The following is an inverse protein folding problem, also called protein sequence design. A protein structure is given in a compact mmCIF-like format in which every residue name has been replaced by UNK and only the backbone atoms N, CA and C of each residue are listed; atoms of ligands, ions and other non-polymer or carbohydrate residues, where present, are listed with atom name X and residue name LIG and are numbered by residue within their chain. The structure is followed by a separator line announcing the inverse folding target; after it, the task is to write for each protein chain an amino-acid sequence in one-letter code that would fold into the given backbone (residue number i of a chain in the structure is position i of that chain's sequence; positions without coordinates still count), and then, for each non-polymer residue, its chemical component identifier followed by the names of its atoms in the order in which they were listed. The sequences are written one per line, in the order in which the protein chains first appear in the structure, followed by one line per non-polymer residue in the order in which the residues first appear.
data_IF_824483324898
#
_entry.id   IF_824483324898
#
_cell.length_a   1.000
_cell.length_b   1.000
_cell.length_c   1.000
_cell.angle_alpha   90.00
_cell.angle_beta   90.00
_cell.angle_gamma   90.00
#
_symmetry.space_group_name_H-M   'P 1'
#
loop_
_entity.id
_entity.type
_entity.pdbx_description
1 polymer ?
#
# COMPACT_ATOMS: atom_id res chain seq x y z
N UNK A 1 2.27 -65.72 -62.52
CA UNK A 1 1.89 -64.61 -61.35
C UNK A 1 1.00 -63.55 -61.58
N UNK A 2 -0.07 -63.08 -61.39
CA UNK A 2 -0.76 -62.08 -61.85
C UNK A 2 -0.67 -61.57 -60.56
N UNK A 3 -0.06 -59.62 -60.79
CA UNK A 3 0.22 -58.70 -59.48
C UNK A 3 -0.48 -57.84 -59.94
N UNK A 4 -1.07 -57.63 -59.25
CA UNK A 4 -2.43 -56.37 -58.86
C UNK A 4 -0.88 -54.50 -59.09
N UNK A 5 -1.47 -53.70 -59.16
CA UNK A 5 -1.29 -52.03 -58.48
C UNK A 5 -0.97 -52.19 -56.85
N UNK A 6 -0.06 -51.41 -56.53
CA UNK A 6 -0.12 -51.58 -55.07
C UNK A 6 -1.10 -50.64 -54.42
N UNK A 7 -1.82 -50.72 -53.72
CA UNK A 7 -2.79 -50.04 -52.72
C UNK A 7 -2.31 -48.88 -52.02
N UNK A 8 -3.06 -48.14 -51.70
CA UNK A 8 -2.42 -46.53 -50.78
C UNK A 8 -1.21 -47.51 -49.29
N UNK A 9 -0.74 -46.63 -49.34
CA UNK A 9 0.25 -46.56 -48.40
C UNK A 9 -0.65 -46.80 -47.01
N UNK A 10 -0.26 -47.51 -45.70
CA UNK A 10 -0.85 -47.92 -44.77
C UNK A 10 -0.45 -46.81 -43.90
N UNK A 11 0.09 -45.79 -44.18
CA UNK A 11 0.17 -44.51 -43.16
C UNK A 11 0.43 -42.97 -44.32
N UNK A 12 -0.58 -42.44 -44.02
CA UNK A 12 -0.48 -40.86 -44.72
C UNK A 12 1.09 -40.03 -44.42
N UNK A 13 1.76 -40.43 -43.52
CA UNK A 13 2.78 -39.81 -43.50
C UNK A 13 4.00 -40.72 -42.46
N UNK A 14 5.10 -39.87 -42.86
CA UNK A 14 6.41 -41.00 -42.47
C UNK A 14 6.58 -42.68 -42.96
N UNK A 15 7.13 -43.12 -42.52
CA UNK A 15 7.47 -44.60 -42.49
C UNK A 15 6.26 -45.69 -42.51
N UNK A 16 5.51 -46.65 -43.71
CA UNK A 16 4.33 -47.39 -44.17
C UNK A 16 4.50 -48.54 -44.36
N UNK A 17 3.37 -49.40 -45.08
CA UNK A 17 3.59 -50.33 -45.44
C UNK A 17 2.57 -50.31 -46.68
N UNK A 18 2.91 -50.67 -47.80
CA UNK A 18 1.60 -50.87 -49.01
C UNK A 18 1.74 -52.45 -49.40
N UNK A 19 0.28 -52.60 -49.86
CA UNK A 19 -0.16 -54.13 -50.12
C UNK A 19 -0.62 -54.06 -51.84
N UNK A 20 0.00 -55.52 -52.27
CA UNK A 20 -0.66 -55.71 -53.50
C UNK A 20 -1.34 -56.92 -53.75
N UNK A 21 -2.17 -57.78 -54.70
CA UNK A 21 -2.60 -58.83 -54.69
C UNK A 21 -1.76 -59.63 -55.73
N UNK A 22 -1.50 -60.54 -55.38
CA UNK A 22 -0.33 -61.68 -55.80
C UNK A 22 -0.56 -62.55 -56.23
N UNK A 23 -1.62 -63.44 -57.37
CA UNK A 23 -2.03 -64.78 -57.75
C UNK A 23 -1.55 -65.50 -58.74
N UNK A 24 -1.38 -66.73 -58.12
CA UNK A 24 -1.03 -67.77 -59.40
C UNK A 24 -2.45 -67.88 -60.74
N UNK A 25 -1.69 -68.01 -62.01
CA UNK A 25 -3.08 -67.49 -62.93
C UNK A 25 -2.29 -68.57 -64.33
N UNK A 26 -3.39 -69.49 -64.54
CA UNK A 26 -2.99 -70.53 -65.84
C UNK A 26 -3.65 -70.03 -66.89
N UNK A 27 -3.49 -70.38 -68.08
CA UNK A 27 -4.09 -70.21 -68.98
C UNK A 27 -5.13 -71.50 -69.34
N UNK A 28 -6.09 -71.44 -69.34
CA UNK A 28 -6.98 -72.92 -69.77
C UNK A 28 -6.81 -72.85 -71.75
N UNK A 29 -6.88 -74.26 -71.99
CA UNK A 29 -6.76 -74.84 -73.69
C UNK A 29 -8.03 -73.76 -74.31
N UNK A 30 -8.70 -72.78 -73.88
CA UNK A 30 -9.70 -72.19 -74.36
C UNK A 30 -9.44 -70.97 -74.19
N UNK A 31 -8.32 -70.48 -73.77
CA UNK A 31 -7.59 -69.26 -73.95
C UNK A 31 -7.96 -68.37 -72.76
N UNK A 32 -8.83 -68.52 -71.85
CA UNK A 32 -9.33 -68.06 -70.49
C UNK A 32 -8.20 -68.01 -69.28
N UNK A 33 -8.23 -67.11 -68.52
CA UNK A 33 -7.25 -66.85 -67.67
C UNK A 33 -7.90 -67.11 -66.02
N UNK A 34 -7.31 -68.54 -65.52
CA UNK A 34 -7.83 -68.57 -64.22
C UNK A 34 -6.64 -69.35 -62.89
N UNK A 35 -7.62 -68.92 -61.89
CA UNK A 35 -6.62 -68.60 -60.75
C UNK A 35 -6.13 -69.59 -60.74
N UNK A 36 -5.09 -70.32 -60.01
CA UNK A 36 -4.53 -71.34 -59.48
C UNK A 36 -3.93 -71.65 -58.75
N UNK A 37 -3.88 -72.68 -57.75
CA UNK A 37 -2.85 -73.09 -56.54
C UNK A 37 -1.24 -72.11 -56.42
N UNK A 38 -1.05 -71.95 -55.52
CA UNK A 38 0.26 -71.27 -55.47
C UNK A 38 1.85 -72.15 -55.95
N UNK A 39 1.83 -73.15 -55.37
CA UNK A 39 2.45 -74.43 -56.17
C UNK A 39 2.81 -74.85 -57.47
N UNK A 40 1.66 -73.94 -58.17
CA UNK A 40 2.04 -74.87 -59.56
C UNK A 40 2.56 -73.77 -60.64
N UNK A 41 2.87 -72.21 -59.77
CA UNK A 41 3.23 -71.31 -60.03
C UNK A 41 5.11 -71.81 -60.05
N UNK A 42 5.88 -71.64 -61.48
CA UNK A 42 7.46 -72.10 -61.11
C UNK A 42 8.15 -71.08 -60.63
N UNK A 43 7.64 -70.09 -60.41
CA UNK A 43 8.72 -69.01 -59.91
C UNK A 43 8.06 -68.83 -58.93
N UNK A 44 9.30 -67.85 -57.99
CA UNK A 44 9.45 -67.67 -56.45
C UNK A 44 8.13 -66.30 -56.71
N UNK A 45 7.26 -66.43 -55.55
CA UNK A 45 6.14 -65.61 -55.36
C UNK A 45 6.47 -63.96 -54.99
N UNK A 46 6.29 -63.24 -56.05
CA UNK A 46 6.78 -61.64 -55.95
C UNK A 46 6.42 -61.38 -54.27
N UNK A 47 6.85 -60.37 -53.28
CA UNK A 47 6.00 -60.12 -52.17
C UNK A 47 4.92 -59.19 -52.62
N UNK A 48 3.78 -59.57 -51.78
CA UNK A 48 2.70 -59.01 -51.42
C UNK A 48 2.61 -57.54 -50.51
N UNK A 49 3.79 -57.41 -50.01
CA UNK A 49 4.42 -56.13 -49.09
C UNK A 49 5.17 -55.18 -49.17
N UNK A 50 5.41 -53.85 -49.42
CA UNK A 50 6.31 -53.06 -49.30
C UNK A 50 6.47 -52.30 -48.46
N UNK A 51 7.65 -51.53 -48.35
CA UNK A 51 7.78 -50.20 -47.45
C UNK A 51 7.62 -49.23 -48.66
N UNK A 52 6.52 -48.17 -47.44
CA UNK A 52 6.16 -47.32 -48.46
C UNK A 52 7.04 -45.76 -47.59
N UNK A 53 7.15 -44.40 -47.71
CA UNK A 53 8.05 -43.22 -47.30
C UNK A 53 6.95 -42.24 -47.60
N UNK A 54 6.13 -41.53 -46.80
CA UNK A 54 5.39 -40.49 -46.86
C UNK A 54 6.23 -39.28 -47.12
N UNK A 55 5.87 -38.06 -46.96
CA UNK A 55 6.08 -36.70 -46.01
C UNK A 55 5.99 -36.75 -44.84
N UNK A 56 6.94 -36.35 -44.21
CA UNK A 56 7.39 -36.63 -42.72
C UNK A 56 6.05 -35.71 -42.18
N UNK A 57 5.75 -36.65 -40.80
CA UNK A 57 5.04 -36.27 -39.87
C UNK A 57 5.04 -35.24 -39.10
N UNK A 58 3.96 -34.15 -39.58
CA UNK A 58 3.99 -32.84 -38.85
C UNK A 58 3.44 -33.06 -37.04
N UNK A 59 4.25 -33.34 -36.60
CA UNK A 59 4.14 -32.92 -34.77
C UNK A 59 3.91 -31.54 -34.19
N UNK A 60 2.78 -31.47 -33.54
CA UNK A 60 2.60 -30.57 -32.82
C UNK A 60 2.88 -30.07 -31.48
N UNK A 61 3.04 -29.12 -30.96
CA UNK A 61 3.66 -28.68 -29.43
C UNK A 61 2.14 -29.57 -28.96
N UNK A 62 2.21 -29.82 -27.61
CA UNK A 62 1.25 -30.26 -26.79
C UNK A 62 1.54 -29.48 -25.80
N UNK A 63 -0.01 -28.90 -25.60
CA UNK A 63 0.03 -27.65 -24.27
C UNK A 63 -0.93 -28.19 -23.30
N UNK A 64 -0.27 -28.09 -22.30
CA UNK A 64 -1.12 -28.23 -20.91
C UNK A 64 -2.26 -27.09 -20.45
N UNK A 65 -2.80 -27.47 -19.58
CA UNK A 65 -3.29 -26.10 -18.51
C UNK A 65 -2.62 -25.22 -17.93
N UNK A 66 -2.76 -24.09 -17.94
CA UNK A 66 -2.15 -23.10 -17.06
C UNK A 66 -2.57 -23.44 -15.55
N UNK A 67 -1.26 -23.40 -14.64
CA UNK A 67 -1.42 -22.71 -13.24
C UNK A 67 -2.48 -21.93 -13.13
N UNK A 68 -2.11 -21.84 -11.53
CA UNK A 68 -2.84 -21.03 -10.49
C UNK A 68 -1.96 -19.99 -11.01
N UNK A 69 -2.60 -18.68 -10.92
CA UNK A 69 -1.05 -17.49 -10.64
C UNK A 69 -0.59 -17.21 -9.72
N UNK A 70 1.02 -17.42 -9.85
CA UNK A 70 1.57 -17.20 -8.76
C UNK A 70 1.94 -15.90 -7.94
N UNK A 71 1.94 -15.78 -7.05
CA UNK A 71 1.94 -14.67 -6.01
C UNK A 71 0.10 -14.02 -5.59
N UNK A 72 0.53 -13.82 -4.52
CA UNK A 72 -0.95 -13.23 -3.41
C UNK A 72 -1.49 -12.47 -3.96
N UNK A 73 -1.22 -10.99 -4.24
CA UNK A 73 -1.81 -9.75 -4.89
C UNK A 73 -0.45 -9.44 -6.07
N UNK A 74 -0.62 -8.41 -6.89
CA UNK A 74 -0.33 -7.69 -7.86
C UNK A 74 0.00 -8.36 -9.08
N UNK A 75 1.04 -8.24 -9.94
CA UNK A 75 1.17 -8.79 -10.31
C UNK A 75 1.85 -9.70 -10.44
N UNK A 76 1.62 -11.13 -11.14
CA UNK A 76 2.03 -11.90 -11.52
C UNK A 76 2.70 -13.01 -12.42
N UNK A 77 2.80 -14.42 -11.86
CA UNK A 77 2.93 -15.23 -13.87
C UNK A 77 2.20 -16.39 -13.11
N UNK A 78 1.70 -17.37 -14.39
CA UNK A 78 1.55 -18.82 -14.96
C UNK A 78 2.10 -19.88 -15.29
N UNK A 79 2.25 -20.56 -15.75
CA UNK A 79 3.26 -22.12 -16.22
C UNK A 79 2.29 -22.79 -16.46
N UNK A 80 2.63 -23.67 -17.88
CA UNK A 80 2.29 -24.38 -18.14
C UNK A 80 3.12 -25.58 -19.10
N UNK A 81 2.77 -26.83 -18.72
CA UNK A 81 3.83 -27.66 -19.83
C UNK A 81 3.38 -27.41 -20.99
N UNK A 82 4.85 -27.19 -21.81
CA UNK A 82 4.63 -27.35 -23.40
C UNK A 82 5.88 -28.01 -23.97
N UNK A 83 5.39 -29.52 -24.38
CA UNK A 83 6.11 -30.30 -24.37
C UNK A 83 6.00 -30.91 -26.09
N UNK A 84 7.17 -31.62 -26.56
CA UNK A 84 6.93 -32.08 -28.31
C UNK A 84 6.74 -33.14 -28.18
N UNK A 85 5.82 -34.10 -28.52
CA UNK A 85 6.00 -35.84 -28.24
C UNK A 85 7.18 -36.67 -28.80
N UNK A 86 8.08 -36.28 -29.37
CA UNK A 86 8.69 -36.50 -29.85
C UNK A 86 10.45 -35.36 -30.63
N UNK A 87 11.33 -35.69 -29.63
CA UNK A 87 12.08 -34.06 -29.09
C UNK A 87 12.70 -33.90 -31.01
N UNK A 88 12.78 -32.79 -31.33
CA UNK A 88 13.16 -32.43 -31.88
C UNK A 88 12.31 -31.94 -32.93
N UNK A 89 11.37 -32.44 -33.06
CA UNK A 89 10.16 -32.85 -34.41
C UNK A 89 9.39 -31.75 -34.50
N UNK A 90 8.93 -30.90 -33.58
CA UNK A 90 8.33 -30.34 -33.28
C UNK A 90 8.53 -28.52 -33.53
N UNK A 91 7.82 -28.13 -35.06
CA UNK A 91 8.96 -26.61 -35.55
C UNK A 91 9.10 -25.74 -34.41
N UNK A 92 10.66 -25.70 -33.67
CA UNK A 92 10.74 -24.51 -33.11
C UNK A 92 9.85 -22.78 -33.06
N UNK A 93 9.84 -22.34 -34.08
CA UNK A 93 9.07 -21.27 -34.32
C UNK A 93 7.67 -21.31 -34.03
N UNK A 94 7.27 -22.29 -33.66
CA UNK A 94 5.69 -22.47 -33.32
C UNK A 94 5.47 -22.66 -32.06
N UNK A 95 6.84 -22.65 -31.33
CA UNK A 95 6.75 -23.45 -29.72
C UNK A 95 5.80 -22.54 -29.00
N UNK A 96 4.59 -22.57 -28.18
CA UNK A 96 3.48 -21.75 -27.45
C UNK A 96 4.30 -21.25 -26.36
N UNK A 97 4.07 -20.02 -25.55
CA UNK A 97 4.80 -19.60 -24.37
C UNK A 97 3.93 -20.54 -23.37
N UNK A 98 5.15 -20.83 -22.60
CA UNK A 98 4.92 -21.60 -21.30
C UNK A 98 4.85 -21.03 -20.10
N UNK A 99 4.91 -19.27 -20.02
CA UNK A 99 4.97 -18.68 -18.86
C UNK A 99 4.17 -17.58 -19.94
N UNK A 100 3.25 -16.90 -18.31
CA UNK A 100 2.28 -15.79 -19.26
C UNK A 100 1.87 -14.95 -17.88
N UNK A 101 2.14 -13.49 -17.99
CA UNK A 101 1.46 -12.81 -16.53
C UNK A 101 0.51 -12.69 -16.23
N UNK A 102 -0.15 -12.56 -14.81
CA UNK A 102 -1.11 -12.56 -14.57
C UNK A 102 -1.45 -10.80 -13.40
N UNK A 103 -2.84 -10.62 -13.26
CA UNK A 103 -2.73 -9.88 -12.08
C UNK A 103 -3.87 -10.19 -11.37
N UNK A 104 -3.87 -9.63 -10.12
CA UNK A 104 -4.48 -9.75 -9.11
C UNK A 104 -5.02 -8.86 -7.97
N UNK A 105 -5.21 -8.44 -7.53
CA UNK A 105 -5.95 -7.14 -6.78
C UNK A 105 -4.59 -6.48 -6.32
N UNK A 106 -4.41 -4.88 -6.14
CA UNK A 106 -2.87 -4.37 -5.81
C UNK A 106 -2.77 -4.95 -4.42
N UNK A 107 -1.40 -5.27 -4.11
CA UNK A 107 -0.78 -5.63 -2.49
C UNK A 107 -1.14 -4.45 -1.75
N UNK A 108 -1.23 -3.19 -2.46
CA UNK A 108 -1.24 -2.09 -1.40
C UNK A 108 -2.63 -1.27 -1.37
N UNK A 109 -3.17 -0.89 -0.06
CA UNK A 109 -4.58 -0.53 0.30
C UNK A 109 -4.06 0.85 1.11
N UNK A 110 -4.65 1.91 1.14
CA UNK A 110 -5.04 3.23 1.97
C UNK A 110 -5.82 2.36 2.78
N UNK A 111 -5.36 2.84 4.44
CA UNK A 111 -5.68 2.12 5.27
C UNK A 111 -6.11 3.94 6.11
N UNK A 112 -7.09 4.11 6.29
CA UNK A 112 -7.66 5.26 7.10
C UNK A 112 -7.88 5.51 8.32
N UNK A 113 -7.03 6.00 9.28
CA UNK A 113 -7.26 6.38 10.76
C UNK A 113 -8.60 7.10 11.18
N UNK A 114 -8.89 6.94 12.26
CA UNK A 114 -10.02 8.02 13.11
C UNK A 114 -9.74 9.42 12.57
N UNK A 115 -10.85 10.17 12.15
CA UNK A 115 -10.60 11.69 13.06
C UNK A 115 -10.61 11.72 14.33
N UNK A 116 -9.78 12.88 14.70
CA UNK A 116 -9.92 13.30 15.71
C UNK A 116 -11.28 13.29 16.47
N UNK A 117 -11.75 12.91 17.75
CA UNK A 117 -13.04 12.81 17.99
C UNK A 117 -13.64 13.57 19.02
N UNK A 118 -14.79 14.69 18.83
CA UNK A 118 -14.79 15.47 20.36
C UNK A 118 -15.80 14.55 21.66
N UNK A 119 -14.90 14.11 22.78
CA UNK A 119 -15.77 13.77 23.89
C UNK A 119 -16.45 14.83 24.82
N UNK A 120 -17.34 14.62 25.19
CA UNK A 120 -17.65 16.15 26.04
C UNK A 120 -16.91 16.11 27.65
N UNK A 121 -15.98 17.38 27.92
CA UNK A 121 -15.43 16.94 29.17
C UNK A 121 -16.51 17.44 30.18
N UNK A 122 -17.02 16.46 31.00
CA UNK A 122 -17.16 16.42 32.30
C UNK A 122 -16.46 17.69 32.90
N UNK A 123 -17.72 18.82 33.66
CA UNK A 123 -17.47 19.67 33.85
C UNK A 123 -16.15 19.37 35.46
N UNK A 124 -14.86 19.83 34.72
CA UNK A 124 -13.77 19.54 36.23
C UNK A 124 -13.49 20.82 36.31
N UNK A 125 -13.61 21.53 37.26
CA UNK A 125 -13.54 22.40 38.49
C UNK A 125 -12.64 23.50 38.21
N UNK A 126 -12.51 24.74 37.70
CA UNK A 126 -11.51 25.41 37.98
C UNK A 126 -10.99 25.38 38.92
N UNK A 127 -10.06 24.86 39.53
CA UNK A 127 -9.12 25.17 40.74
C UNK A 127 -7.86 26.19 39.86
N UNK A 128 -8.26 27.71 40.20
CA UNK A 128 -7.42 28.90 39.98
C UNK A 128 -6.14 28.25 39.98
N UNK A 129 -4.94 28.62 39.15
CA UNK A 129 -3.77 28.33 39.25
C UNK A 129 -2.90 29.43 40.25
N UNK A 130 -2.51 28.42 40.99
CA UNK A 130 -1.62 29.05 42.38
C UNK A 130 0.01 29.63 41.67
N UNK A 131 -0.29 30.87 41.19
CA UNK A 131 0.01 32.23 40.31
C UNK A 131 1.08 32.98 41.51
N UNK A 132 -0.04 32.86 42.83
CA UNK A 132 0.29 33.72 43.86
C UNK A 132 1.36 33.01 44.90
N UNK A 133 2.08 32.30 44.78
CA UNK A 133 3.00 31.80 45.70
C UNK A 133 4.51 31.94 44.81
N UNK A 134 4.53 32.38 43.52
CA UNK A 134 5.83 32.35 42.85
C UNK A 134 6.26 33.93 43.40
N UNK A 135 5.71 34.82 43.64
CA UNK A 135 5.76 36.34 43.70
C UNK A 135 5.95 36.03 45.39
N UNK A 136 5.43 35.43 46.11
CA UNK A 136 5.77 35.35 47.02
C UNK A 136 7.37 34.60 47.86
N UNK A 137 7.56 33.88 47.16
CA UNK A 137 8.79 33.35 46.76
C UNK A 137 10.10 34.13 46.38
N UNK A 138 9.65 34.41 45.07
CA UNK A 138 10.54 36.11 44.87
C UNK A 138 10.92 36.82 45.70
N UNK A 139 9.81 37.47 46.35
CA UNK A 139 10.08 38.22 47.79
C UNK A 139 10.78 37.88 49.05
N UNK A 140 10.96 36.52 49.04
CA UNK A 140 11.84 36.18 49.97
C UNK A 140 13.26 35.80 49.54
N UNK A 141 13.50 35.65 48.27
CA UNK A 141 14.66 35.57 48.29
C UNK A 141 15.44 37.10 47.82
N UNK A 142 14.06 38.09 48.02
CA UNK A 142 15.31 39.26 47.32
C UNK A 142 15.29 40.10 48.52
N UNK A 143 15.12 39.33 50.03
CA UNK A 143 15.45 39.47 51.37
C UNK A 143 16.59 38.95 52.54
N UNK A 144 17.33 37.84 51.28
CA UNK A 144 18.13 36.90 52.02
C UNK A 144 19.64 37.45 51.33
N UNK A 145 20.39 37.78 52.44
CA UNK A 145 21.78 37.79 52.12
C UNK A 145 22.68 36.79 51.61
N UNK A 146 22.89 37.28 50.33
CA UNK A 146 24.46 36.46 50.13
C UNK A 146 24.44 35.01 50.72
N UNK A 147 24.85 33.96 49.47
CA UNK A 147 25.73 33.47 49.51
C UNK A 147 25.94 32.61 47.87
N UNK A 148 27.20 32.15 47.45
CA UNK A 148 27.49 31.76 45.91
C UNK A 148 27.33 30.45 46.18
N UNK A 149 26.09 29.32 45.61
CA UNK A 149 26.72 27.95 45.15
C UNK A 149 26.54 28.15 44.24
N UNK A 150 27.62 27.48 43.01
CA UNK A 150 27.55 27.06 41.76
C UNK A 150 26.61 25.53 41.39
N UNK A 151 26.25 26.39 39.68
CA UNK A 151 25.83 24.87 39.04
C UNK A 151 25.97 23.65 39.16
N UNK A 152 25.40 23.17 39.22
CA UNK A 152 25.68 21.42 38.59
C UNK A 152 24.79 20.27 38.85
N UNK A 153 24.14 19.50 37.47
CA UNK A 153 23.19 18.62 37.85
C UNK A 153 22.00 19.29 36.99
N UNK A 154 21.93 19.43 35.72
CA UNK A 154 20.61 19.04 35.06
C UNK A 154 20.57 17.29 34.70
N UNK A 155 19.61 16.73 35.21
CA UNK A 155 18.79 15.45 34.55
C UNK A 155 18.24 15.90 33.44
N UNK A 156 18.54 15.12 31.81
CA UNK A 156 17.99 15.08 30.97
C UNK A 156 16.69 15.14 30.72
N UNK A 157 15.71 15.86 30.46
CA UNK A 157 14.21 15.97 30.17
C UNK A 157 13.15 14.59 29.78
N UNK A 158 13.33 13.71 30.88
CA UNK A 158 12.15 12.51 30.21
C UNK A 158 10.92 12.81 29.93
N UNK A 159 10.71 13.04 28.38
CA UNK A 159 9.03 13.16 28.07
C UNK A 159 7.95 11.96 28.49
N UNK A 160 8.40 11.68 29.62
CA UNK A 160 7.41 10.60 30.23
C UNK A 160 6.33 11.37 30.38
N UNK A 161 4.93 11.00 29.95
CA UNK A 161 3.56 10.86 29.30
C UNK A 161 2.89 12.46 29.58
N UNK A 162 2.87 12.62 28.52
CA UNK A 162 1.52 13.64 27.84
C UNK A 162 0.23 12.63 28.73
N UNK A 163 -0.62 13.59 29.52
CA UNK A 163 -1.99 13.46 29.88
C UNK A 163 -2.40 13.17 28.58
N UNK A 164 -3.53 12.05 28.65
CA UNK A 164 -3.96 11.71 27.33
C UNK A 164 -5.19 12.60 27.62
N UNK A 165 -5.65 14.04 27.28
CA UNK A 165 -6.52 14.82 27.56
C UNK A 165 -6.36 15.87 26.91
N UNK A 166 -5.28 16.47 25.77
CA UNK A 166 -5.28 17.16 24.97
C UNK A 166 -6.08 17.20 23.73
N UNK A 167 -7.65 17.74 23.68
CA UNK A 167 -8.38 17.90 22.85
C UNK A 167 -8.34 17.11 21.72
N UNK A 168 -9.65 16.34 21.16
CA UNK A 168 -9.72 15.72 20.23
C UNK A 168 -10.22 16.93 18.92
N UNK A 169 -9.69 17.83 18.79
CA UNK A 169 -9.54 19.28 18.49
C UNK A 169 -9.85 19.38 17.27
N UNK A 170 -10.59 20.09 16.07
CA UNK A 170 -10.50 20.79 15.47
C UNK A 170 -9.33 22.31 15.81
N UNK A 171 -8.65 22.21 14.67
CA UNK A 171 -7.40 23.13 14.97
C UNK A 171 -7.62 24.58 15.68
N UNK A 172 -9.10 25.11 15.30
CA UNK A 172 -9.79 26.35 16.01
C UNK A 172 -9.93 26.15 17.37
N UNK A 173 -10.52 26.47 18.50
CA UNK A 173 -11.18 26.63 19.76
C UNK A 173 -12.61 27.07 19.64
N UNK A 174 -12.56 28.11 18.24
CA UNK A 174 -13.77 28.53 18.14
C UNK A 174 -13.96 29.01 16.65
N UNK A 175 -15.01 29.48 15.96
CA UNK A 175 -15.16 29.55 14.49
C UNK A 175 -14.77 28.35 13.45
N UNK A 176 -13.86 28.35 12.28
CA UNK A 176 -13.52 27.49 11.31
C UNK A 176 -11.99 26.86 11.65
N UNK A 177 -12.39 25.40 11.97
CA UNK A 177 -10.93 24.88 11.74
C UNK A 177 -11.17 23.84 10.65
N UNK A 178 -9.37 22.97 11.07
CA UNK A 178 -9.34 21.75 9.78
C UNK A 178 -9.07 20.64 11.23
N UNK A 179 -9.92 19.17 10.81
CA UNK A 179 -9.40 17.93 11.83
C UNK A 179 -8.38 17.08 10.92
N UNK A 180 -6.95 16.68 11.30
CA UNK A 180 -6.45 15.82 10.22
C UNK A 180 -6.77 13.96 10.77
N UNK A 181 -6.60 13.21 9.90
CA UNK A 181 -6.18 12.09 10.05
C UNK A 181 -5.63 11.53 9.44
N UNK A 182 -4.58 9.71 10.20
CA UNK A 182 -3.81 9.28 9.33
C UNK A 182 -4.36 8.71 7.91
N UNK A 183 -3.72 8.51 6.75
CA UNK A 183 -3.75 8.06 5.77
C UNK A 183 -3.15 7.32 5.28
N UNK A 184 -2.35 5.95 5.88
CA UNK A 184 -1.18 5.31 5.53
C UNK A 184 -1.13 4.12 4.41
N UNK A 185 -0.31 4.27 3.90
CA UNK A 185 -0.26 3.32 2.15
C UNK A 185 0.14 1.71 2.78
N UNK A 186 -0.11 0.42 2.93
CA UNK A 186 0.17 -0.54 3.65
C UNK A 186 0.51 -1.69 2.58
N UNK A 187 1.12 -2.80 3.01
CA UNK A 187 1.07 -3.94 2.06
C UNK A 187 -0.16 -4.61 3.08
N UNK A 188 -0.74 -5.56 2.16
CA UNK A 188 -1.56 -6.25 2.27
C UNK A 188 -1.41 -7.66 3.50
N UNK A 189 -0.29 -7.93 2.98
CA UNK A 189 0.31 -9.24 3.41
C UNK A 189 1.31 -9.16 4.42
N UNK A 190 2.09 -7.72 4.39
CA UNK A 190 2.75 -7.88 5.22
C UNK A 190 3.11 -6.57 6.21
N UNK A 191 2.01 -5.92 6.07
CA UNK A 191 1.56 -4.61 6.94
C UNK A 191 2.57 -3.66 6.77
N UNK A 192 3.52 -3.61 6.43
CA UNK A 192 4.87 -3.05 5.88
C UNK A 192 4.25 -1.40 5.46
N UNK A 193 4.16 -0.35 5.64
CA UNK A 193 4.62 0.93 5.21
C UNK A 193 5.00 0.73 3.31
N UNK A 194 4.51 2.02 2.71
CA UNK A 194 4.94 1.64 1.07
C UNK A 194 4.34 2.83 0.38
N UNK A 195 4.73 2.59 -0.74
CA UNK A 195 4.66 4.19 -1.46
C UNK A 195 3.59 3.61 -2.69
N UNK A 196 3.36 2.41 -3.50
CA UNK A 196 2.41 2.05 -4.31
C UNK A 196 0.62 1.65 -4.29
N UNK A 197 0.38 2.40 -3.67
CA UNK A 197 -1.27 3.21 -3.41
C UNK A 197 -1.33 3.68 -4.73
N UNK A 198 -2.80 3.43 -4.82
CA UNK A 198 -2.65 4.56 -6.32
C UNK A 198 -3.22 5.66 -5.65
N UNK A 199 -2.56 6.47 -6.16
CA UNK A 199 -3.17 8.46 -5.91
C UNK A 199 -4.33 9.05 -6.51
N UNK A 200 -4.88 8.13 -6.80
CA UNK A 200 -6.68 8.49 -7.29
C UNK A 200 -7.28 7.98 -6.40
N UNK A 201 -7.29 6.93 -5.87
CA UNK A 201 -8.10 6.15 -4.58
C UNK A 201 -7.22 7.21 -3.36
N UNK A 202 -6.46 7.92 -2.90
CA UNK A 202 -5.68 8.23 -1.46
C UNK A 202 -7.05 9.17 -1.14
N UNK A 203 -7.35 8.94 -0.08
CA UNK A 203 -8.19 9.06 1.04
C UNK A 203 -7.76 11.04 1.60
N UNK A 204 -8.72 12.04 1.73
CA UNK A 204 -8.44 13.50 2.02
C UNK A 204 -7.85 12.91 4.15
N UNK A 205 -6.69 13.28 4.33
CA UNK A 205 -6.34 13.83 5.30
C UNK A 205 -6.49 14.46 6.40
N UNK A 206 -6.78 15.51 5.54
CA UNK A 206 -7.41 16.61 6.49
C UNK A 206 -9.59 17.13 5.76
N UNK A 207 -9.41 17.45 7.02
CA UNK A 207 -10.96 17.70 6.54
C UNK A 207 -11.39 19.16 7.62
N UNK A 208 -12.39 19.95 7.25
CA UNK A 208 -12.39 21.48 7.75
C UNK A 208 -13.93 21.13 8.75
N UNK A 209 -13.77 21.69 9.97
CA UNK A 209 -14.87 21.55 11.27
C UNK A 209 -15.54 22.68 11.68
N UNK A 210 -16.51 22.78 12.11
CA UNK A 210 -17.01 24.18 12.63
C UNK A 210 -17.13 23.83 14.13
N UNK A 211 -16.38 24.70 14.75
CA UNK A 211 -16.61 24.98 15.97
C UNK A 211 -17.35 25.70 16.81
N UNK A 212 -17.64 26.33 17.83
CA UNK A 212 -19.02 26.67 18.25
C UNK A 212 -18.26 28.37 18.15
N UNK A 213 -19.38 28.98 17.39
CA UNK A 213 -19.27 30.74 17.31
C UNK A 213 -17.61 31.46 18.26
N UNK A 214 -16.67 31.72 17.57
CA UNK A 214 -16.23 32.93 18.71
C UNK A 214 -16.81 34.42 19.15
N UNK A 215 -17.48 33.86 20.30
CA UNK A 215 -17.80 35.53 20.99
C UNK A 215 -16.66 36.71 20.78
N UNK A 216 -17.60 37.52 19.81
CA UNK A 216 -16.80 38.69 19.92
C UNK A 216 -16.49 39.07 21.34
N UNK A 217 -15.81 39.25 22.03
CA UNK A 217 -15.75 40.05 23.19
C UNK A 217 -15.42 41.15 22.71
N UNK A 218 -16.61 41.90 22.49
CA UNK A 218 -15.79 43.85 22.39
C UNK A 218 -15.28 44.09 23.62
N UNK A 219 -14.04 43.32 24.05
CA UNK A 219 -13.08 44.25 25.30
C UNK A 219 -12.86 45.66 24.43
N UNK A 220 -13.61 46.73 24.45
CA UNK A 220 -13.59 48.22 24.90
C UNK A 220 -12.79 48.26 26.09
N UNK A 221 -11.18 48.40 25.52
CA UNK A 221 -10.90 48.16 26.91
C UNK A 221 -10.10 49.95 27.49
N UNK A 222 -11.12 50.25 27.60
CA UNK A 222 -11.65 51.51 28.40
C UNK A 222 -10.53 51.04 29.46
N UNK A 223 -9.27 51.67 29.23
CA UNK A 223 -8.63 51.54 30.61
C UNK A 223 -8.18 52.90 31.14
N UNK A 224 -9.72 53.05 32.11
CA UNK A 224 -9.98 54.51 32.52
C UNK A 224 -9.68 54.01 34.02
N UNK A 225 -8.41 54.10 34.46
CA UNK A 225 -7.93 54.02 35.80
C UNK A 225 -9.09 54.82 36.93
N UNK A 226 -9.60 53.85 37.72
CA UNK A 226 -10.61 55.06 38.79
C UNK A 226 -9.89 54.83 40.16
N UNK A 227 -9.43 53.30 40.33
CA UNK A 227 -8.20 53.30 41.55
C UNK A 227 -7.66 52.59 41.29
N UNK A 228 -5.89 52.30 42.07
CA UNK A 228 -5.14 51.44 42.82
C UNK A 228 -6.10 49.96 43.10
N UNK A 229 -5.78 48.92 42.58
CA UNK A 229 -6.16 47.70 42.94
C UNK A 229 -5.42 47.53 44.56
N UNK A 230 -4.08 47.97 44.70
CA UNK A 230 -3.58 47.32 45.56
C UNK A 230 -3.17 48.71 46.48
N UNK A 231 -2.78 48.39 48.08
CA UNK A 231 -2.66 49.05 48.87
C UNK A 231 -1.34 49.99 49.00
N UNK A 232 -1.86 51.15 49.38
CA UNK A 232 -0.80 52.47 49.13
C UNK A 232 0.36 52.25 49.75
N UNK A 233 0.55 51.31 50.23
CA UNK A 233 2.05 51.07 50.75
C UNK A 233 2.83 49.76 49.46
N UNK A 234 2.11 49.24 48.80
CA UNK A 234 2.27 48.23 47.94
C UNK A 234 2.71 49.08 46.91
N UNK A 235 1.99 50.14 46.30
CA UNK A 235 1.74 50.76 45.28
C UNK A 235 2.86 51.79 45.65
N UNK A 236 3.44 52.52 46.38
CA UNK A 236 4.84 53.03 46.93
C UNK A 236 6.06 52.09 46.35
N UNK A 237 6.31 50.73 47.07
CA UNK A 237 6.98 50.05 46.73
C UNK A 237 7.01 49.77 45.10
N UNK A 238 6.13 49.50 44.53
CA UNK A 238 5.93 49.92 43.17
C UNK A 238 6.63 51.11 42.61
N UNK A 239 6.38 52.14 43.21
CA UNK A 239 7.20 53.55 42.71
C UNK A 239 8.65 53.80 42.94
N UNK A 240 8.82 53.16 44.17
CA UNK A 240 10.24 53.54 45.05
C UNK A 240 10.75 52.54 43.75
N UNK A 241 10.48 51.13 43.25
CA UNK A 241 11.18 50.13 42.55
C UNK A 241 10.92 50.07 40.68
N UNK A 242 10.71 51.48 40.25
CA UNK A 242 10.56 51.73 39.29
C UNK A 242 9.80 50.87 38.44
N UNK A 243 8.62 50.42 39.03
CA UNK A 243 8.29 48.85 38.36
C UNK A 243 6.90 49.35 37.28
N UNK A 244 6.14 51.11 37.74
CA UNK A 244 5.23 51.69 36.62
C UNK A 244 5.32 51.00 35.20
N UNK A 245 6.76 50.54 35.00
CA UNK A 245 7.26 50.78 33.20
C UNK A 245 6.07 49.52 32.96
N UNK A 246 6.40 48.71 33.80
CA UNK A 246 5.36 47.12 33.68
C UNK A 246 4.25 47.66 33.31
N UNK A 247 3.54 46.90 32.56
CA UNK A 247 2.19 47.04 32.00
C UNK A 247 1.01 46.62 33.57
N UNK A 248 1.69 45.12 33.56
CA UNK A 248 0.91 43.92 34.67
C UNK A 248 0.80 45.63 36.31
N UNK A 249 1.95 45.67 36.57
CA UNK A 249 2.03 46.85 37.39
C UNK A 249 1.69 48.29 37.38
N UNK A 250 1.20 49.12 36.65
CA UNK A 250 0.67 50.29 35.81
C UNK A 250 -0.57 49.39 36.26
N UNK A 251 -1.53 48.67 35.79
CA UNK A 251 -2.68 48.12 35.91
C UNK A 251 -3.27 47.88 37.47
N UNK A 252 -2.36 47.55 38.59
CA UNK A 252 -2.07 47.60 39.41
C UNK A 252 -2.09 48.40 40.34
N UNK A 253 -1.51 49.63 39.92
CA UNK A 253 -1.29 51.07 40.91
C UNK A 253 -1.25 51.99 39.94
N UNK A 254 -2.53 51.94 39.09
CA UNK A 254 -2.75 53.12 38.19
C UNK A 254 -2.37 54.22 38.64
N UNK A 255 -2.92 54.99 39.35
CA UNK A 255 -2.89 56.27 40.06
C UNK A 255 -1.57 56.48 41.09
N UNK A 256 -1.37 55.87 41.28
CA UNK A 256 0.12 56.13 41.79
C UNK A 256 1.07 56.13 41.28
N UNK A 257 0.97 55.33 40.17
CA UNK A 257 1.71 56.09 38.75
C UNK A 257 2.02 56.82 38.04
N UNK A 258 0.53 57.29 37.51
CA UNK A 258 0.04 58.27 37.11
C UNK A 258 0.64 59.65 37.94
N UNK A 259 0.37 59.77 38.53
CA UNK A 259 0.75 60.84 39.89
C UNK A 259 2.05 61.16 39.82
N UNK A 260 3.29 60.34 39.70
CA UNK A 260 4.62 59.92 39.45
C UNK A 260 5.27 60.70 38.41
N UNK A 261 4.41 60.56 37.05
CA UNK A 261 4.68 60.72 35.54
C UNK A 261 4.34 62.17 35.46
N UNK A 262 3.97 62.89 36.53
CA UNK A 262 3.22 65.07 36.53
C UNK A 262 4.15 65.10 36.92
N UNK A 263 5.08 65.01 37.86
CA UNK A 263 6.35 65.46 38.90
C UNK A 263 7.77 65.56 38.24
#
# INVERSE_FOLDING_TARGET
WAVSPWRPCSKTCGKGLQYRSVRCMRQTTNGTTVESPNHLCPRDKPSGVQNCIKKACHLNWVVGPWSHCHGLCGVGHRVRNVRCPVAGKCAHGKKPPSRKFCSRESCYQWIIGRWSSNRKKTKYEKKKPKVMFLVALVMTFLTAENDNRLLKDLPQADFGRVPERLTLSCSAGCGSGAQRRSVTCLHRLTRRVGEKCSADSKPASQRQCKVKECKKIDVVLETVCHRDKYSSKQCRAVLRFDLCSTRGWLDLCCKTCEDAGRN
#
